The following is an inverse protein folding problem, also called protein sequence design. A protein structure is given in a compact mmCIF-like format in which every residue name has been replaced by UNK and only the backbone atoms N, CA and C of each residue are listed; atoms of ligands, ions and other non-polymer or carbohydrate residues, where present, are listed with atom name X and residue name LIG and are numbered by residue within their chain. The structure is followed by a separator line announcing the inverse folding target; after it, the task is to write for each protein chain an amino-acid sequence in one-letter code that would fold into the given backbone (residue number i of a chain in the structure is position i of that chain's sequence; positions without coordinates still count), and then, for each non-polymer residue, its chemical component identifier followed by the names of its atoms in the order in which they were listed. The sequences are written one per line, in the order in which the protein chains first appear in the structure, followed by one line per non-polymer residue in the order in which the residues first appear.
data_IF_746382464054
#
_entry.id   IF_746382464054
#
_cell.length_a   1.000
_cell.length_b   1.000
_cell.length_c   1.000
_cell.angle_alpha   90.00
_cell.angle_beta   90.00
_cell.angle_gamma   90.00
#
_symmetry.space_group_name_H-M   'P 1'
#
loop_
_entity.id
_entity.type
_entity.pdbx_description
1 polymer ?
#
# COMPACT_ATOMS: atom_id res chain seq x y z
N UNK A 1 -18.09 -28.54 5.56
CA UNK A 1 -17.26 -27.62 4.20
C UNK A 1 -17.40 -26.00 5.01
N UNK A 2 -16.06 -26.33 6.27
CA UNK A 2 -15.54 -24.65 6.64
C UNK A 2 -15.06 -24.60 5.15
N UNK A 3 -15.47 -23.61 5.03
CA UNK A 3 -15.07 -22.41 3.57
C UNK A 3 -13.63 -23.12 3.77
N UNK A 4 -13.25 -23.65 2.01
CA UNK A 4 -12.02 -23.95 1.69
C UNK A 4 -11.35 -22.60 1.32
N UNK A 5 -12.17 -21.72 0.90
CA UNK A 5 -11.41 -20.77 0.18
C UNK A 5 -10.94 -19.40 1.40
N UNK A 6 -11.89 -19.90 2.00
CA UNK A 6 -11.35 -18.68 3.39
C UNK A 6 -10.09 -19.28 4.18
N UNK A 7 -10.12 -20.88 4.45
CA UNK A 7 -8.71 -21.27 4.68
C UNK A 7 -7.45 -20.90 3.88
N UNK A 8 -7.90 -20.86 2.29
CA UNK A 8 -6.94 -20.76 1.13
C UNK A 8 -6.20 -19.04 1.49
N UNK A 9 -7.23 -18.45 1.63
CA UNK A 9 -7.36 -16.95 1.97
C UNK A 9 -5.99 -16.45 3.13
N UNK A 10 -6.29 -17.17 3.95
CA UNK A 10 -5.76 -17.03 5.18
C UNK A 10 -3.80 -17.26 5.22
N UNK A 11 -3.83 -18.50 4.51
CA UNK A 11 -2.63 -19.32 4.17
C UNK A 11 -1.99 -17.88 2.96
N UNK A 12 -2.90 -17.01 2.05
CA UNK A 12 -2.13 -16.60 1.22
C UNK A 12 -1.78 -15.07 2.43
N UNK A 13 -2.86 -14.56 3.30
CA UNK A 13 -2.47 -13.27 4.20
C UNK A 13 -1.55 -13.89 4.48
N UNK A 14 -1.43 -14.85 5.85
CA UNK A 14 -0.12 -15.28 6.26
C UNK A 14 1.68 -15.51 5.29
N UNK A 15 1.23 -15.97 4.34
CA UNK A 15 2.07 -15.93 3.25
C UNK A 15 2.68 -14.25 3.16
N UNK A 16 2.26 -13.06 2.91
CA UNK A 16 2.13 -11.85 2.46
C UNK A 16 2.82 -11.16 3.80
N UNK A 17 2.66 -11.47 4.96
CA UNK A 17 2.64 -11.43 6.39
C UNK A 17 4.23 -11.76 6.56
N UNK A 18 4.56 -12.73 6.09
CA UNK A 18 6.16 -13.34 5.55
C UNK A 18 6.85 -12.84 4.97
N UNK A 19 6.25 -12.08 3.93
CA UNK A 19 6.94 -11.62 3.08
C UNK A 19 7.89 -10.29 3.45
N UNK A 20 9.56 -10.41 2.64
CA UNK A 20 10.27 -9.68 3.22
C UNK A 20 9.92 -7.80 2.93
N UNK A 21 8.74 -7.96 1.83
CA UNK A 21 8.34 -6.30 1.49
C UNK A 21 7.34 -6.14 2.73
N UNK A 22 6.48 -7.07 3.70
CA UNK A 22 5.94 -7.05 4.46
C UNK A 22 6.40 -6.97 5.91
N UNK A 23 7.60 -7.23 5.77
CA UNK A 23 8.43 -7.25 7.15
C UNK A 23 9.45 -5.95 7.37
N UNK A 24 9.43 -5.90 5.74
CA UNK A 24 10.19 -4.27 5.66
C UNK A 24 9.12 -2.88 5.98
N UNK A 25 8.50 -3.33 5.75
CA UNK A 25 6.98 -2.27 5.46
C UNK A 25 7.42 -2.39 7.46
N UNK A 26 6.67 -3.50 8.24
CA UNK A 26 6.48 -3.19 9.71
C UNK A 26 7.51 -2.41 10.25
N UNK A 27 8.85 -3.28 10.27
CA UNK A 27 10.17 -2.65 10.10
C UNK A 27 10.30 -0.73 10.26
N UNK A 28 9.87 -0.33 9.43
CA UNK A 28 10.06 1.37 9.01
C UNK A 28 8.62 1.84 9.72
N UNK A 29 7.74 1.04 9.42
CA UNK A 29 6.94 1.52 10.32
C UNK A 29 6.90 1.68 12.08
N UNK A 30 7.44 0.93 12.82
CA UNK A 30 8.00 1.07 14.06
C UNK A 30 8.86 2.59 14.46
N UNK A 31 9.98 1.98 13.06
CA UNK A 31 11.18 3.45 13.12
C UNK A 31 10.28 5.22 13.08
N UNK A 32 8.68 4.86 12.61
CA UNK A 32 8.45 5.84 12.42
C UNK A 32 7.77 6.52 13.59
N UNK A 33 7.02 5.51 14.54
CA UNK A 33 6.62 5.44 15.26
C UNK A 33 7.22 6.23 16.81
N UNK A 34 8.99 5.61 16.39
CA UNK A 34 9.90 6.24 17.89
C UNK A 34 10.14 7.81 17.31
N UNK A 35 9.65 8.62 15.80
CA UNK A 35 9.40 9.92 15.46
C UNK A 35 7.93 10.44 15.68
N UNK A 36 7.50 11.23 15.94
CA UNK A 36 5.73 11.57 16.19
C UNK A 36 5.60 12.82 15.41
N UNK A 37 6.63 13.30 15.40
CA UNK A 37 6.40 14.44 14.02
C UNK A 37 6.48 14.42 12.28
N UNK A 38 7.27 12.77 12.63
CA UNK A 38 7.91 12.38 11.15
C UNK A 38 6.13 11.08 10.52
N UNK A 39 5.88 11.04 11.46
CA UNK A 39 4.95 10.43 11.72
C UNK A 39 3.59 10.91 11.11
N UNK A 40 3.09 12.03 11.65
CA UNK A 40 2.47 13.10 11.66
C UNK A 40 2.80 13.72 9.90
N UNK A 41 3.47 13.96 9.67
CA UNK A 41 3.32 14.33 8.28
C UNK A 41 3.70 13.29 7.19
N UNK A 42 3.96 12.08 7.72
CA UNK A 42 4.10 10.47 6.71
C UNK A 42 1.88 10.42 6.47
N UNK A 43 1.37 10.47 7.36
CA UNK A 43 0.06 10.57 7.72
C UNK A 43 -0.68 11.29 7.03
N UNK A 44 -0.55 12.85 6.79
CA UNK A 44 -0.81 13.66 6.14
C UNK A 44 -0.38 13.49 4.54
N UNK A 45 0.57 12.57 4.14
CA UNK A 45 0.84 12.77 2.71
C UNK A 45 0.01 10.86 2.41
N UNK A 46 -0.24 9.92 3.45
CA UNK A 46 -1.06 8.82 3.48
C UNK A 46 -2.29 9.28 3.18
N UNK A 47 -3.05 10.48 3.76
CA UNK A 47 -4.30 10.70 3.55
C UNK A 47 -4.64 11.43 2.40
N UNK A 48 -3.74 12.64 2.28
CA UNK A 48 -3.46 13.09 0.36
C UNK A 48 -3.64 12.24 -0.37
N UNK A 49 -2.58 11.15 -0.11
CA UNK A 49 -2.48 10.35 -1.79
C UNK A 49 -4.06 9.18 -1.83
N UNK A 50 -4.89 8.69 -0.71
CA UNK A 50 -6.06 8.57 -0.95
C UNK A 50 -6.96 9.19 -1.20
N UNK A 51 -7.09 10.79 -0.97
CA UNK A 51 -8.22 11.43 -1.19
C UNK A 51 -8.10 11.73 -3.47
N UNK A 52 -6.12 11.70 -3.14
CA UNK A 52 -6.06 11.75 -4.45
C UNK A 52 -5.98 10.36 -5.61
N UNK A 53 -6.54 9.63 -4.82
CA UNK A 53 -6.82 7.77 -5.70
C UNK A 53 -8.84 8.37 -5.81
N UNK A 54 -9.39 8.36 -4.86
CA UNK A 54 -10.88 9.20 -4.94
C UNK A 54 -10.81 10.29 -5.92
N UNK A 55 -9.99 10.85 -6.17
CA UNK A 55 -10.57 11.95 -7.02
C UNK A 55 -10.36 11.58 -8.91
N UNK A 56 -10.29 10.02 -8.47
CA UNK A 56 -10.02 9.37 -10.41
C UNK A 56 -8.38 9.78 -10.81
N UNK A 57 -7.39 10.52 -10.38
CA UNK A 57 -6.58 10.62 -10.85
C UNK A 57 -5.76 9.36 -11.27
N UNK A 58 -4.47 9.22 -12.40
CA UNK A 58 -3.64 8.22 -12.25
C UNK A 58 -3.11 7.83 -11.40
N UNK A 59 -2.38 6.91 -10.92
CA UNK A 59 -1.26 6.40 -10.39
C UNK A 59 0.16 7.23 -10.17
N UNK A 60 0.31 8.04 -11.88
CA UNK A 60 1.53 8.56 -11.92
C UNK A 60 1.17 10.09 -11.59
N UNK A 61 -0.19 10.66 -11.95
CA UNK A 61 -0.60 12.34 -11.37
C UNK A 61 -0.36 12.10 -10.16
N UNK A 62 -1.25 11.56 -8.96
CA UNK A 62 -0.43 10.74 -7.69
C UNK A 62 0.53 10.80 -7.28
N UNK A 63 1.55 10.31 -7.94
CA UNK A 63 2.87 10.03 -7.17
C UNK A 63 3.65 11.05 -7.96
N UNK A 64 3.44 12.39 -9.05
CA UNK A 64 3.79 13.46 -9.28
C UNK A 64 3.79 14.52 -8.14
N UNK A 65 2.65 14.43 -8.06
CA UNK A 65 1.80 15.26 -7.14
C UNK A 65 2.26 15.53 -5.83
N UNK A 66 1.82 14.28 -5.46
CA UNK A 66 2.66 13.69 -4.58
C UNK A 66 4.91 14.25 -3.61
N UNK A 67 4.95 13.66 -5.08
CA UNK A 67 6.58 14.16 -5.25
C UNK A 67 6.83 15.59 -4.85
N UNK A 68 6.11 16.14 -5.57
CA UNK A 68 6.40 18.11 -5.63
C UNK A 68 5.94 18.54 -4.52
N UNK A 69 4.84 18.05 -3.71
CA UNK A 69 4.37 18.59 -2.30
C UNK A 69 5.29 18.34 -1.07
N UNK A 70 5.56 16.90 -1.87
CA UNK A 70 6.24 16.17 -0.13
C UNK A 70 7.84 15.93 -0.36
N UNK A 71 8.25 16.25 -1.32
CA UNK A 71 9.50 16.62 -1.86
C UNK A 71 10.89 16.05 -0.63
N UNK A 72 10.33 17.34 0.73
CA UNK A 72 10.55 16.87 1.96
C UNK A 72 10.31 15.94 2.95
N UNK A 73 9.79 15.15 2.92
CA UNK A 73 9.51 13.47 2.98
C UNK A 73 10.21 12.59 2.37
N UNK A 74 10.52 13.09 1.05
CA UNK A 74 10.80 11.74 0.72
C UNK A 74 12.44 12.31 0.29
N UNK A 75 12.73 13.46 0.98
CA UNK A 75 14.02 13.47 1.72
C UNK A 75 14.60 12.82 2.75
N UNK A 76 13.79 12.35 3.38
CA UNK A 76 14.06 11.68 4.83
C UNK A 76 14.02 10.19 4.75
N UNK A 77 15.01 9.81 5.31
CA UNK A 77 15.51 8.30 4.78
C UNK A 77 14.31 7.31 5.37
N UNK A 78 14.17 7.64 6.41
CA UNK A 78 12.86 6.70 7.06
C UNK A 78 11.47 6.61 6.35
N UNK A 79 11.02 8.18 6.28
CA UNK A 79 9.67 7.89 5.81
C UNK A 79 9.62 7.46 3.87
N UNK A 80 10.95 8.03 3.34
CA UNK A 80 10.75 7.32 1.81
C UNK A 80 10.71 5.73 1.62
N UNK A 81 11.60 5.31 2.74
CA UNK A 81 11.75 3.59 2.73
C UNK A 81 10.59 3.09 3.33
N UNK A 82 9.81 4.12 4.28
CA UNK A 82 8.45 3.70 4.54
C UNK A 82 7.30 3.16 3.51
N UNK A 83 7.33 4.60 2.92
CA UNK A 83 6.24 4.79 1.77
C UNK A 83 6.65 4.04 0.61
N UNK A 84 8.37 4.05 0.25
CA UNK A 84 8.02 2.61 -1.00
C UNK A 84 7.79 1.37 -0.28
N UNK A 85 8.20 0.54 0.84
CA UNK A 85 7.73 -0.31 1.05
C UNK A 85 6.20 -0.80 1.37
N UNK A 86 5.27 0.57 1.93
CA UNK A 86 4.06 0.43 1.79
C UNK A 86 3.48 0.53 0.36
N UNK A 87 4.09 1.16 -0.74
CA UNK A 87 3.84 1.05 -2.07
C UNK A 87 3.92 -0.42 -2.55
N UNK A 88 5.31 -1.29 -2.41
CA UNK A 88 5.58 -2.59 -3.04
C UNK A 88 4.48 -3.50 -2.30
N UNK A 89 3.89 -3.19 -1.37
CA UNK A 89 3.07 -4.62 -0.23
C UNK A 89 1.63 -4.19 -0.80
N UNK A 90 0.86 -2.69 -1.24
CA UNK A 90 0.04 -2.84 -1.89
C UNK A 90 -0.29 -2.32 -3.56
N UNK A 91 1.37 -2.87 -4.05
CA UNK A 91 1.31 -3.40 -5.64
C UNK A 91 1.23 -5.48 -5.67
N UNK A 92 1.71 -5.75 -4.52
CA UNK A 92 1.53 -7.17 -4.22
C UNK A 92 -0.20 -7.47 -4.11
N UNK A 93 -0.85 -6.66 -3.18
CA UNK A 93 -2.48 -6.64 -3.00
C UNK A 93 -2.92 -6.59 -4.09
N UNK A 94 -2.55 -5.15 -4.98
CA UNK A 94 -3.28 -5.11 -6.32
C UNK A 94 -3.12 -6.61 -7.46
N UNK A 95 -2.03 -6.69 -7.17
CA UNK A 95 -1.84 -7.73 -8.40
C UNK A 95 -2.09 -9.47 -8.02
N UNK A 96 -2.69 -9.96 -6.91
CA UNK A 96 -3.62 -10.66 -5.91
C UNK A 96 -4.91 -10.23 -6.52
N UNK A 97 -5.46 -9.27 -6.28
CA UNK A 97 -7.10 -9.33 -6.89
C UNK A 97 -7.40 -9.12 -8.35
N UNK A 98 -6.16 -8.71 -8.87
CA UNK A 98 -6.48 -8.50 -10.49
C UNK A 98 -6.20 -9.36 -10.65
N UNK A 99 -5.62 -11.03 -10.33
CA UNK A 99 -5.36 -11.72 -10.30
C UNK A 99 -6.87 -13.03 -10.25
N UNK A 100 -7.58 -12.66 -9.18
CA UNK A 100 -8.46 -12.87 -8.29
C UNK A 100 -10.10 -12.79 -9.20
N UNK A 101 -9.62 -11.26 -9.70
CA UNK A 101 -11.11 -10.45 -10.47
C UNK A 101 -10.91 -11.14 -11.95
N UNK A 102 -9.76 -11.59 -12.64
CA UNK A 102 -9.78 -11.58 -13.60
C UNK A 102 -9.62 -13.27 -13.88
N UNK A 103 -9.54 -14.30 -12.76
CA UNK A 103 -9.71 -15.76 -12.51
C UNK A 103 -11.16 -15.62 -12.18
N UNK A 104 -11.55 -15.21 -11.47
CA UNK A 104 -13.33 -15.59 -11.43
C UNK A 104 -14.06 -14.32 -12.75
N UNK A 105 -14.61 -15.08 -13.50
CA UNK A 105 -15.12 -14.47 -14.68
C UNK A 105 -16.70 -13.64 -14.04
N UNK A 106 -16.01 -12.77 -13.18
CA UNK A 106 -17.42 -11.33 -12.92
C UNK A 106 -17.22 -10.57 -13.75
N UNK A 107 -18.39 -10.63 -14.65
CA UNK A 107 -19.02 -10.03 -15.29
C UNK A 107 -19.01 -8.30 -14.60
N UNK A 108 -17.78 -7.82 -14.76
CA UNK A 108 -17.99 -6.52 -13.67
C UNK A 108 -17.75 -5.54 -14.99
N UNK A 109 -18.40 -5.56 -16.44
CA UNK A 109 -18.85 -4.78 -17.47
C UNK A 109 -19.25 -3.59 -17.28
N UNK A 110 -19.14 -2.87 -15.67
CA UNK A 110 -20.68 -1.94 -15.56
C UNK A 110 -19.60 -0.89 -14.34
N UNK A 111 -18.67 -1.03 -14.15
CA UNK A 111 -17.85 -0.42 -13.19
C UNK A 111 -16.84 0.14 -13.78
#
# INVERSE_FOLDING_TARGET
MEDQVKGKTEELINTLLDSEEYRTFDIYRRLLDETPELKERVQTFRKARIEASFSGKTGKEISSLLMSQYSDILNNTVAAKYLNAELLVCKRIQGINEALVNSVQLELDFL
#
